data_IF_710376594086
#
_entry.id   IF_710376594086
#
_cell.length_a   1.000
_cell.length_b   1.000
_cell.length_c   1.000
_cell.angle_alpha   90.00
_cell.angle_beta   90.00
_cell.angle_gamma   90.00
#
_symmetry.space_group_name_H-M   'P 1'
#
loop_
_entity.id
_entity.type
_entity.pdbx_description
1 polymer ?
#
# COMPACT_ATOMS: atom_id res chain seq x y z
N UNK A 1 -42.84 -23.26 -10.02
CA UNK A 1 -43.11 -21.95 -10.41
C UNK A 1 -43.10 -20.90 -9.02
N UNK A 2 -42.26 -20.30 -8.94
CA UNK A 2 -41.99 -18.63 -7.93
C UNK A 2 -42.67 -19.13 -6.78
N UNK A 3 -41.63 -18.29 -5.93
CA UNK A 3 -40.56 -17.35 -5.80
C UNK A 3 -40.37 -17.61 -4.50
N UNK A 4 -38.54 -17.99 -4.26
CA UNK A 4 -38.11 -17.76 -2.78
C UNK A 4 -36.92 -16.49 -2.99
N UNK A 5 -37.67 -15.34 -2.29
CA UNK A 5 -37.06 -14.44 -1.65
C UNK A 5 -35.37 -13.70 -2.39
N UNK A 6 -35.56 -12.81 -2.96
CA UNK A 6 -34.64 -11.54 -2.79
C UNK A 6 -33.92 -11.32 -1.57
N UNK A 7 -32.96 -11.38 -1.45
CA UNK A 7 -32.22 -11.45 0.16
C UNK A 7 -31.31 -10.46 -1.05
N UNK A 8 -32.19 -9.00 -1.18
CA UNK A 8 -31.38 -7.77 -1.51
C UNK A 8 -31.60 -6.99 -0.31
N UNK A 9 -30.28 -8.02 0.63
CA UNK A 9 -29.75 -7.21 2.14
C UNK A 9 -28.96 -5.91 1.79
N UNK A 10 -29.81 -4.98 1.70
CA UNK A 10 -29.31 -3.78 1.93
C UNK A 10 -28.20 -3.79 2.83
N UNK A 11 -26.89 -3.96 3.10
CA UNK A 11 -26.13 -3.55 3.35
C UNK A 11 -25.93 -2.38 3.48
N UNK A 12 -26.28 -1.68 4.80
CA UNK A 12 -26.40 -0.13 5.33
C UNK A 12 -24.97 0.24 5.43
N UNK A 13 -24.48 0.76 4.08
CA UNK A 13 -22.97 1.03 3.59
C UNK A 13 -22.63 1.90 4.59
N UNK A 14 -21.94 1.70 5.86
CA UNK A 14 -21.22 2.90 6.43
C UNK A 14 -20.20 3.25 5.90
N UNK A 15 -20.61 4.93 6.07
CA UNK A 15 -19.77 5.33 5.44
C UNK A 15 -18.38 5.68 5.30
N UNK A 16 -17.32 5.63 4.44
CA UNK A 16 -16.12 5.32 3.79
C UNK A 16 -15.48 5.73 3.08
N UNK A 17 -14.25 6.31 3.21
CA UNK A 17 -13.04 7.10 2.82
C UNK A 17 -11.87 6.61 1.72
N UNK A 18 -11.92 7.35 0.37
CA UNK A 18 -10.76 6.87 -0.20
C UNK A 18 -9.63 7.92 0.38
N UNK A 19 -8.54 6.88 0.91
CA UNK A 19 -7.43 7.19 1.26
C UNK A 19 -6.40 6.72 0.40
N UNK A 20 -5.26 7.72 0.30
CA UNK A 20 -3.69 7.93 0.18
C UNK A 20 -2.76 7.87 1.21
N UNK A 21 -1.62 7.18 1.29
CA UNK A 21 -0.61 7.69 2.39
C UNK A 21 0.52 7.60 1.48
N UNK A 22 1.14 8.84 1.43
CA UNK A 22 2.77 9.09 0.46
C UNK A 22 3.19 9.76 1.94
N UNK A 23 4.75 9.10 1.42
CA UNK A 23 6.27 9.40 2.27
C UNK A 23 6.40 10.99 1.92
N UNK A 24 6.78 11.67 2.68
CA UNK A 24 7.68 13.15 2.35
C UNK A 24 9.04 12.93 2.69
N UNK A 25 9.78 13.40 1.95
CA UNK A 25 11.52 12.71 2.38
C UNK A 25 12.10 13.92 1.32
N UNK A 26 12.84 15.21 1.90
CA UNK A 26 13.59 16.07 0.91
C UNK A 26 14.57 15.13 -0.08
N UNK A 27 15.44 14.36 0.38
CA UNK A 27 16.04 13.49 -0.06
C UNK A 27 15.59 13.01 -1.57
N UNK A 28 14.07 12.54 -1.52
CA UNK A 28 13.54 12.33 -2.78
C UNK A 28 14.18 13.20 -4.11
N UNK A 29 14.27 14.58 -3.63
CA UNK A 29 14.60 15.71 -5.07
C UNK A 29 15.81 14.97 -6.01
N UNK A 30 16.60 14.35 -5.09
CA UNK A 30 17.76 14.30 -5.30
C UNK A 30 17.63 12.61 -6.37
N UNK A 31 16.51 12.36 -6.14
CA UNK A 31 16.35 11.01 -7.38
C UNK A 31 15.26 11.02 -8.07
N UNK A 32 16.09 10.64 -8.93
CA UNK A 32 15.61 11.05 -11.03
C UNK A 32 14.71 10.33 -11.06
N UNK A 33 14.69 8.68 -10.27
CA UNK A 33 13.35 7.71 -10.43
C UNK A 33 12.11 8.46 -9.75
N UNK A 34 12.26 9.43 -8.75
CA UNK A 34 10.86 9.58 -8.38
C UNK A 34 10.40 11.27 -9.07
N UNK A 35 10.31 11.27 -10.16
CA UNK A 35 9.56 12.28 -10.75
C UNK A 35 8.25 12.70 -10.87
N UNK A 36 7.75 14.06 -10.48
CA UNK A 36 6.35 14.13 -10.16
C UNK A 36 6.11 15.58 -11.46
N UNK A 37 4.95 15.74 -11.99
CA UNK A 37 4.36 16.61 -13.16
C UNK A 37 5.14 18.00 -13.55
N UNK A 38 5.70 18.38 -12.37
CA UNK A 38 6.50 19.70 -12.06
C UNK A 38 8.04 19.19 -11.82
N UNK A 39 8.61 18.10 -12.26
CA UNK A 39 10.19 17.87 -11.79
C UNK A 39 10.53 17.32 -10.58
N UNK A 40 11.52 17.29 -9.83
CA UNK A 40 11.88 16.89 -8.68
C UNK A 40 10.74 16.76 -7.55
N UNK A 41 10.38 15.55 -6.66
CA UNK A 41 9.70 16.05 -6.09
C UNK A 41 10.38 15.56 -4.68
N UNK A 42 9.95 15.97 -3.37
CA UNK A 42 9.77 15.64 -1.94
C UNK A 42 9.01 13.95 -1.59
N UNK A 43 7.59 14.47 -2.64
CA UNK A 43 6.96 12.97 -2.03
C UNK A 43 7.45 11.85 -3.01
N UNK A 44 6.49 10.97 -2.55
CA UNK A 44 7.40 9.76 -2.70
C UNK A 44 6.17 9.06 -4.10
N UNK A 45 6.69 9.08 -5.03
CA UNK A 45 5.46 8.22 -6.49
C UNK A 45 4.51 9.18 -6.80
N UNK A 46 4.19 10.50 -6.44
CA UNK A 46 2.90 11.09 -6.46
C UNK A 46 2.27 10.82 -7.02
N UNK A 47 2.50 11.20 -8.44
CA UNK A 47 2.08 10.57 -9.87
C UNK A 47 1.55 9.40 -9.40
N UNK A 48 1.59 8.29 -9.17
CA UNK A 48 0.95 6.93 -8.95
C UNK A 48 0.26 6.77 -8.20
N UNK A 49 -0.15 8.13 -6.68
CA UNK A 49 -1.10 8.28 -5.63
C UNK A 49 -1.92 8.35 -6.27
N UNK A 50 -1.89 9.36 -7.39
CA UNK A 50 -3.16 10.24 -7.79
C UNK A 50 -3.94 9.00 -9.39
N UNK A 51 -2.94 8.73 -9.80
CA UNK A 51 -3.66 7.60 -10.67
C UNK A 51 -4.57 6.29 -9.79
N UNK A 52 -3.88 6.25 -9.00
CA UNK A 52 -4.70 4.73 -8.21
C UNK A 52 -6.16 5.67 -7.35
N UNK A 53 -6.00 7.25 -6.90
CA UNK A 53 -7.09 7.84 -6.46
C UNK A 53 -8.39 7.78 -7.44
N UNK A 54 -7.59 8.45 -8.69
CA UNK A 54 -8.73 8.69 -10.21
C UNK A 54 -9.11 7.45 -10.55
N UNK A 55 -8.46 6.49 -10.41
CA UNK A 55 -8.85 5.05 -10.87
C UNK A 55 -9.99 4.42 -9.90
N UNK A 56 -9.83 4.71 -8.08
CA UNK A 56 -10.72 4.31 -7.38
C UNK A 56 -11.87 5.40 -7.19
N UNK A 57 -11.88 6.26 -7.45
CA UNK A 57 -13.20 7.22 -7.95
C UNK A 57 -14.03 6.71 -8.76
N UNK A 58 -13.37 6.30 -10.24
CA UNK A 58 -14.11 5.95 -11.30
C UNK A 58 -14.82 4.07 -10.84
N UNK A 59 -14.26 3.74 -9.92
CA UNK A 59 -14.77 2.26 -9.86
C UNK A 59 -15.74 2.45 -8.78
N UNK A 60 -15.74 3.22 -8.03
CA UNK A 60 -16.65 3.85 -7.01
C UNK A 60 -17.61 4.70 -7.23
N UNK A 61 -17.65 5.26 -8.57
CA UNK A 61 -19.10 5.62 -9.56
C UNK A 61 -19.04 6.99 -8.48
N UNK A 62 -17.77 7.48 -7.90
CA UNK A 62 -17.94 8.94 -7.30
C UNK A 62 -17.71 9.88 -8.11
N UNK A 63 -18.62 11.17 -7.59
CA UNK A 63 -18.01 12.21 -8.84
C UNK A 63 -17.84 13.20 -7.46
N UNK A 64 -16.54 13.64 -7.94
CA UNK A 64 -15.68 14.83 -6.88
C UNK A 64 -15.16 15.92 -8.09
N UNK A 65 -15.77 16.79 -8.16
CA UNK A 65 -15.93 18.47 -9.11
C UNK A 65 -14.64 18.61 -8.91
N UNK A 66 -13.90 18.63 -7.77
CA UNK A 66 -12.42 19.51 -7.79
C UNK A 66 -11.30 18.47 -7.94
N UNK A 67 -11.74 17.20 -7.43
CA UNK A 67 -10.36 16.36 -7.91
C UNK A 67 -9.31 16.58 -9.09
N UNK A 68 -8.18 16.82 -8.35
CA UNK A 68 -7.01 17.03 -9.54
C UNK A 68 -6.04 17.25 -8.81
N UNK A 69 -4.77 16.77 -9.38
CA UNK A 69 -3.42 16.66 -9.34
C UNK A 69 -2.88 17.77 -8.28
N UNK A 70 -2.94 19.11 -8.84
CA UNK A 70 -2.93 20.18 -7.87
C UNK A 70 -3.09 20.05 -6.36
N UNK A 71 -4.73 19.52 -6.46
CA UNK A 71 -5.11 19.92 -5.21
C UNK A 71 -4.69 18.44 -3.73
N UNK A 72 -4.92 17.69 -5.03
CA UNK A 72 -3.90 16.69 -4.01
C UNK A 72 -2.34 16.64 -3.86
N UNK A 73 -1.22 17.50 -4.50
CA UNK A 73 -0.48 17.83 -3.75
C UNK A 73 0.07 19.15 -2.97
N UNK A 74 -1.34 20.02 -3.25
CA UNK A 74 -1.66 21.06 -2.14
C UNK A 74 -1.91 20.84 -0.69
N UNK A 75 -2.79 19.46 -0.81
CA UNK A 75 -3.43 18.89 0.22
C UNK A 75 -1.99 18.37 1.00
N UNK A 76 -1.15 17.28 0.46
CA UNK A 76 0.24 16.67 1.00
C UNK A 76 1.48 17.84 1.45
N UNK A 77 1.24 19.16 0.89
CA UNK A 77 1.78 20.39 0.70
C UNK A 77 1.74 20.86 2.81
N UNK A 78 0.28 20.59 2.57
CA UNK A 78 -0.23 21.41 3.78
C UNK A 78 -0.04 20.82 5.40
N UNK A 79 -0.40 19.46 4.83
CA UNK A 79 -0.51 18.19 6.07
C UNK A 79 1.16 18.48 6.48
N UNK A 80 2.70 18.31 5.68
CA UNK A 80 3.69 18.55 5.78
C UNK A 80 3.85 19.40 6.85
N UNK A 81 3.46 20.83 6.26
CA UNK A 81 3.77 22.03 7.12
C UNK A 81 3.09 21.87 8.56
N UNK A 82 1.66 21.46 8.92
CA UNK A 82 0.78 21.12 9.93
C UNK A 82 2.21 20.65 10.93
N UNK A 83 2.35 19.34 10.54
CA UNK A 83 3.46 18.25 11.03
C UNK A 83 4.62 18.95 11.72
N UNK A 84 5.25 19.85 10.49
CA UNK A 84 6.33 20.19 11.37
C UNK A 84 6.12 21.32 12.22
N UNK A 85 4.89 22.00 11.83
CA UNK A 85 5.09 23.44 13.00
C UNK A 85 4.51 22.63 14.80
N UNK A 86 3.70 21.60 14.24
CA UNK A 86 3.20 20.58 15.65
C UNK A 86 4.46 20.31 15.93
N UNK A 87 5.81 19.67 15.47
CA UNK A 87 7.07 19.42 15.90
C UNK A 87 8.08 20.94 16.56
N UNK A 88 8.06 21.89 15.94
CA UNK A 88 8.15 22.61 16.81
C UNK A 88 8.13 23.75 17.47
N UNK A 89 6.85 23.11 18.25
CA UNK A 89 6.23 23.81 19.39
C UNK A 89 6.34 22.59 20.50
N UNK A 90 6.90 21.14 20.28
CA UNK A 90 7.49 20.32 21.07
C UNK A 90 8.67 20.31 21.74
N UNK A 91 9.61 21.91 21.33
CA UNK A 91 10.90 22.06 22.44
C UNK A 91 11.44 21.56 22.46
N UNK A 92 11.71 20.53 20.68
CA UNK A 92 13.33 19.83 20.47
C UNK A 92 14.54 20.99 20.21
N UNK A 93 15.63 20.90 20.90
CA UNK A 93 16.97 21.17 20.51
C UNK A 93 17.19 20.47 18.83
N UNK A 94 17.38 22.19 18.28
CA UNK A 94 17.69 21.71 16.74
C UNK A 94 19.35 20.90 16.56
N UNK A 95 19.65 21.02 17.67
CA UNK A 95 21.42 20.10 17.37
C UNK A 95 20.70 18.53 18.03
N UNK A 96 20.25 18.04 17.88
CA UNK A 96 19.75 16.72 18.60
C UNK A 96 18.30 16.02 17.69
N UNK A 97 17.80 16.62 16.47
CA UNK A 97 16.81 16.45 15.87
C UNK A 97 17.44 15.87 14.32
N UNK A 98 18.47 15.67 14.49
CA UNK A 98 19.17 15.25 12.64
C UNK A 98 19.77 13.94 13.40
N UNK A 99 19.10 12.49 14.41
CA UNK A 99 18.91 11.31 13.80
C UNK A 99 17.50 10.51 13.45
N UNK A 100 17.59 10.93 12.01
CA UNK A 100 16.37 10.50 11.34
C UNK A 100 17.50 9.11 11.30
N UNK A 101 17.58 7.88 12.02
CA UNK A 101 17.99 6.51 12.13
C UNK A 101 17.36 5.63 10.40
N UNK A 102 17.86 6.04 9.51
CA UNK A 102 17.95 4.70 8.63
C UNK A 102 17.47 3.23 8.84
N UNK A 103 15.71 3.91 8.69
CA UNK A 103 15.07 2.94 9.37
C UNK A 103 15.41 1.75 7.93
N UNK A 104 15.33 0.63 8.32
CA UNK A 104 15.47 -0.41 7.11
C UNK A 104 14.06 -0.59 6.48
N UNK A 105 13.25 -0.17 6.61
CA UNK A 105 11.84 0.04 6.26
C UNK A 105 11.84 1.08 5.42
N UNK A 106 13.10 1.78 4.78
CA UNK A 106 12.93 3.52 4.30
C UNK A 106 12.22 2.26 2.62
N UNK A 107 11.41 3.17 2.16
CA UNK A 107 10.73 3.01 0.73
C UNK A 107 11.66 3.39 -0.33
N UNK A 108 12.80 4.27 -0.11
CA UNK A 108 14.07 4.07 -0.81
C UNK A 108 14.95 2.96 -1.08
N UNK A 109 14.93 2.66 -0.32
CA UNK A 109 16.06 0.93 -0.56
C UNK A 109 15.04 -0.02 -0.93
N UNK A 110 13.42 0.22 -1.27
CA UNK A 110 12.56 -0.73 -2.45
C UNK A 110 12.86 -0.29 -3.74
N UNK A 111 13.43 1.12 -3.95
CA UNK A 111 13.80 2.02 -4.92
C UNK A 111 14.94 1.48 -5.20
N UNK A 112 15.72 0.61 -4.36
CA UNK A 112 17.14 0.32 -4.92
C UNK A 112 17.56 -1.30 -4.77
N UNK A 113 16.35 -1.73 -4.04
CA UNK A 113 16.40 -3.29 -4.20
C UNK A 113 16.78 -3.72 -5.34
N UNK A 114 17.97 -4.71 -5.69
CA UNK A 114 18.25 -5.20 -6.62
C UNK A 114 17.56 -6.78 -6.51
N UNK A 115 16.77 -7.05 -7.19
CA UNK A 115 16.49 -8.74 -7.14
C UNK A 115 17.43 -9.66 -6.22
N UNK A 116 18.21 -9.62 -6.28
CA UNK A 116 19.57 -10.40 -6.05
C UNK A 116 19.97 -9.73 -4.81
N UNK A 117 20.12 -8.73 -4.33
CA UNK A 117 20.58 -8.42 -2.66
C UNK A 117 20.15 -9.34 -1.73
N UNK A 118 21.08 -9.09 -0.80
CA UNK A 118 21.27 -10.64 0.40
C UNK A 118 20.05 -10.42 1.23
N UNK A 119 19.00 -10.91 1.07
CA UNK A 119 18.07 -10.86 2.57
C UNK A 119 18.35 -10.22 3.46
N UNK A 120 19.18 -10.64 3.33
CA UNK A 120 20.34 -10.48 5.35
C UNK A 120 20.76 -9.21 5.48
N UNK A 121 20.10 -8.39 4.47
CA UNK A 121 21.45 -6.85 4.19
C UNK A 121 19.89 -6.10 5.21
N UNK A 122 18.52 -6.64 4.56
CA UNK A 122 17.24 -5.56 4.88
C UNK A 122 16.65 -5.44 6.77
N UNK A 123 17.34 -6.09 7.65
CA UNK A 123 16.82 -6.87 8.94
C UNK A 123 16.78 -5.24 9.75
N UNK A 124 15.47 -5.39 10.66
CA UNK A 124 15.15 -6.48 10.78
C UNK A 124 13.85 -6.90 10.12
N UNK A 125 13.94 -8.27 9.57
CA UNK A 125 12.84 -9.16 8.99
C UNK A 125 11.46 -8.90 9.55
N UNK A 126 10.66 -8.63 8.53
CA UNK A 126 9.26 -8.71 8.91
C UNK A 126 8.55 -10.37 8.93
N UNK A 127 7.95 -10.31 10.51
CA UNK A 127 7.12 -11.53 10.48
C UNK A 127 5.78 -11.76 9.66
N UNK A 128 5.81 -13.08 8.77
CA UNK A 128 4.37 -13.11 8.14
C UNK A 128 4.02 -14.63 8.14
N UNK A 129 3.10 -13.95 8.69
CA UNK A 129 1.64 -15.58 9.00
C UNK A 129 0.78 -15.60 7.95
N UNK A 130 0.50 -16.71 7.63
CA UNK A 130 -1.00 -16.95 6.39
C UNK A 130 -2.45 -16.45 7.39
N UNK A 131 -2.69 -16.01 7.06
CA UNK A 131 -4.32 -15.89 7.55
C UNK A 131 -4.80 -17.14 7.67
N UNK A 132 -5.88 -17.19 8.77
CA UNK A 132 -6.74 -18.89 8.81
C UNK A 132 -7.72 -18.99 7.98
N UNK A 133 -8.51 -17.71 7.49
CA UNK A 133 -9.87 -17.19 6.93
C UNK A 133 -9.41 -16.85 5.41
N UNK A 134 -10.04 -17.24 4.24
CA UNK A 134 -10.05 -16.24 2.88
C UNK A 134 -10.50 -14.63 3.61
N UNK A 135 -10.03 -13.99 2.69
CA UNK A 135 -10.27 -12.72 2.24
C UNK A 135 -11.10 -12.19 0.95
N UNK A 136 -12.21 -12.28 1.00
CA UNK A 136 -13.65 -12.47 -0.21
C UNK A 136 -13.20 -11.00 -0.92
N UNK A 137 -12.82 -11.38 -2.47
CA UNK A 137 -12.48 -10.06 -3.38
C UNK A 137 -13.97 -9.14 -3.38
N UNK A 138 -13.55 -8.16 -3.35
CA UNK A 138 -14.42 -6.95 -3.12
C UNK A 138 -13.91 -5.86 -3.58
N UNK A 139 -14.87 -4.67 -3.81
CA UNK A 139 -14.33 -3.32 -4.55
C UNK A 139 -13.31 -3.02 -3.61
N UNK A 140 -13.67 -3.04 -1.96
CA UNK A 140 -12.97 -2.63 -0.87
C UNK A 140 -11.24 -3.55 -0.85
N UNK A 141 -11.02 -4.57 -1.69
CA UNK A 141 -9.98 -5.07 -1.63
C UNK A 141 -9.12 -4.68 -2.60
N UNK A 142 -9.32 -4.28 -3.33
CA UNK A 142 -9.39 -3.44 -4.82
C UNK A 142 -8.35 -1.77 -4.81
N UNK A 143 -9.47 -0.95 -3.53
CA UNK A 143 -9.12 0.05 -3.30
C UNK A 143 -8.90 0.66 -2.64
N UNK A 144 -7.64 1.43 -1.89
CA UNK A 144 -7.68 1.80 -0.66
C UNK A 144 -8.34 3.19 0.16
N UNK A 145 -9.48 2.08 1.00
CA UNK A 145 -10.68 2.97 1.69
C UNK A 145 -10.23 2.71 3.27
N UNK A 146 -11.00 3.37 3.98
CA UNK A 146 -11.27 3.53 5.59
C UNK A 146 -11.63 2.07 6.08
N UNK A 147 -12.65 1.54 4.81
CA UNK A 147 -13.18 0.14 5.10
C UNK A 147 -12.42 -0.88 5.19
N UNK A 148 -12.04 -1.47 6.22
CA UNK A 148 -10.98 -2.26 6.67
C UNK A 148 -11.12 -3.12 7.38
N UNK A 149 -12.32 -3.57 7.93
CA UNK A 149 -13.01 -5.15 8.79
C UNK A 149 -12.44 -5.77 8.74
N UNK A 150 -12.53 -6.51 6.96
CA UNK A 150 -11.49 -7.86 6.58
C UNK A 150 -10.11 -7.69 7.07
N UNK A 151 -9.13 -6.41 6.72
CA UNK A 151 -7.94 -6.43 7.11
C UNK A 151 -7.65 -6.59 9.13
N UNK A 152 -8.45 -6.13 9.82
CA UNK A 152 -8.59 -5.92 10.99
C UNK A 152 -8.63 -6.81 11.71
N UNK A 153 -9.67 -8.08 10.88
CA UNK A 153 -9.82 -9.46 11.51
C UNK A 153 -8.82 -10.52 11.01
N UNK A 154 -8.21 -10.54 9.97
CA UNK A 154 -7.51 -10.67 9.69
C UNK A 154 -6.26 -10.61 10.66
N UNK A 155 -5.61 -9.38 11.34
CA UNK A 155 -4.62 -9.02 12.22
C UNK A 155 -4.67 -9.50 13.62
N UNK A 156 -6.21 -9.59 13.66
CA UNK A 156 -7.05 -10.20 15.39
C UNK A 156 -6.92 -11.50 15.15
N UNK A 157 -6.98 -12.43 14.43
CA UNK A 157 -6.90 -14.24 14.06
C UNK A 157 -5.35 -14.32 14.12
N UNK A 158 -4.80 -13.39 13.68
CA UNK A 158 -3.28 -13.83 13.61
C UNK A 158 -2.22 -12.99 14.81
N UNK A 159 -2.82 -12.67 15.91
CA UNK A 159 -2.43 -12.12 16.89
C UNK A 159 -1.60 -11.17 17.07
N UNK A 160 -2.03 -10.29 15.83
CA UNK A 160 -0.77 -9.05 15.49
C UNK A 160 -1.13 -8.04 16.16
N UNK A 161 -0.47 -7.56 16.78
CA UNK A 161 -0.92 -6.19 17.89
C UNK A 161 -0.10 -4.90 17.04
N UNK A 162 -0.76 -3.58 17.36
CA UNK A 162 -0.09 -2.26 16.49
C UNK A 162 1.45 -1.89 16.75
N UNK A 163 2.18 -1.56 16.05
CA UNK A 163 3.68 -1.76 15.75
C UNK A 163 4.66 -2.55 16.14
N UNK A 164 3.85 -4.24 16.08
CA UNK A 164 4.57 -4.82 15.48
C UNK A 164 5.40 -5.36 14.56
N UNK A 165 6.51 -5.82 14.52
CA UNK A 165 7.42 -6.09 13.38
C UNK A 165 7.10 -7.50 12.71
N UNK A 166 5.68 -7.40 11.96
CA UNK A 166 4.85 -9.06 11.51
C UNK A 166 3.65 -8.02 10.75
N UNK A 167 3.22 -8.85 9.87
CA UNK A 167 1.79 -8.65 8.92
C UNK A 167 1.28 -10.04 8.86
N UNK A 168 0.09 -9.88 8.22
CA UNK A 168 -0.76 -11.01 7.84
C UNK A 168 -0.85 -11.17 6.44
N UNK A 169 -0.36 -12.36 5.93
CA UNK A 169 -0.60 -12.59 4.20
C UNK A 169 -2.07 -13.31 3.98
N UNK A 170 -2.87 -12.63 3.34
CA UNK A 170 -3.95 -12.80 2.65
C UNK A 170 -4.07 -13.92 1.45
N UNK A 171 -5.27 -14.97 1.14
CA UNK A 171 -5.60 -15.34 0.12
C UNK A 171 -7.32 -15.12 -0.17
N UNK A 172 -7.61 -15.35 -1.84
CA UNK A 172 -9.05 -15.02 -1.31
C UNK A 172 -9.79 -16.46 -1.51
N UNK A 173 -10.94 -16.42 -1.89
CA UNK A 173 -12.20 -17.49 -1.69
C UNK A 173 -11.47 -18.54 -2.89
N UNK A 174 -10.72 -18.57 -3.69
CA UNK A 174 -10.07 -19.46 -4.89
C UNK A 174 -8.71 -19.58 -4.57
N UNK A 175 -8.50 -19.85 -3.11
CA UNK A 175 -7.08 -19.99 -2.59
C UNK A 175 -6.16 -19.32 -3.09
N UNK A 176 -5.88 -18.28 -3.78
CA UNK A 176 -5.15 -17.35 -4.52
C UNK A 176 -4.54 -16.42 -3.45
N UNK A 177 -2.60 -16.48 -3.47
CA UNK A 177 -2.48 -15.29 -2.65
C UNK A 177 -2.86 -14.20 -2.92
N UNK A 178 -2.88 -12.92 -2.19
CA UNK A 178 -3.17 -11.50 -2.54
C UNK A 178 -2.31 -10.34 -2.55
N UNK A 179 -2.48 -10.17 -0.97
CA UNK A 179 -1.06 -9.37 -0.68
C UNK A 179 -1.59 -9.63 0.97
N UNK A 180 -0.85 -8.85 1.86
CA UNK A 180 -0.96 -8.70 3.84
C UNK A 180 -1.26 -7.20 3.76
N UNK A 181 -1.72 -7.04 4.96
CA UNK A 181 -2.92 -6.31 5.59
C UNK A 181 -2.62 -4.89 4.76
N UNK A 182 -0.86 -4.77 5.23
CA UNK A 182 -0.67 -3.05 4.73
C UNK A 182 0.12 -2.85 3.74
N UNK A 183 0.77 -4.27 3.27
CA UNK A 183 1.39 -4.07 2.36
C UNK A 183 1.39 -5.24 1.07
N UNK A 184 2.01 -4.81 -0.41
CA UNK A 184 1.38 -5.73 -1.14
C UNK A 184 2.88 -6.63 -0.99
N UNK A 185 2.68 -7.92 -1.50
CA UNK A 185 3.84 -9.11 -1.47
C UNK A 185 4.53 -9.61 -2.84
N UNK A 186 5.64 -9.60 -3.02
CA UNK A 186 6.28 -10.53 -4.11
C UNK A 186 7.30 -11.65 -3.75
N UNK A 187 7.33 -12.73 -4.36
CA UNK A 187 8.29 -13.85 -4.29
C UNK A 187 8.84 -13.65 -4.98
N UNK A 188 10.38 -14.34 -4.96
CA UNK A 188 11.13 -15.03 -5.16
C UNK A 188 11.24 -15.62 -6.23
N UNK A 189 10.84 -16.18 -7.19
CA UNK A 189 10.37 -16.94 -8.11
C UNK A 189 11.35 -17.73 -9.07
N UNK A 190 12.45 -18.79 -9.74
CA UNK A 190 12.21 -18.82 -11.24
C UNK A 190 13.17 -17.36 -11.89
N UNK A 191 14.36 -17.12 -10.56
CA UNK A 191 15.35 -15.88 -10.67
C UNK A 191 14.83 -14.63 -10.90
N UNK A 192 13.02 -14.59 -10.30
CA UNK A 192 12.35 -13.40 -10.40
C UNK A 192 12.05 -13.01 -9.46
N UNK A 193 11.11 -11.62 -9.65
CA UNK A 193 10.34 -11.27 -8.41
C UNK A 193 8.59 -11.32 -8.83
N UNK A 194 7.59 -11.98 -8.35
CA UNK A 194 6.60 -12.38 -9.04
C UNK A 194 5.31 -12.03 -7.75
N UNK A 195 4.41 -11.14 -8.15
CA UNK A 195 3.59 -10.23 -7.28
C UNK A 195 2.49 -10.53 -7.54
N UNK A 196 1.15 -11.19 -7.27
CA UNK A 196 -0.21 -11.06 -7.61
C UNK A 196 -0.75 -10.78 -8.56
N UNK A 197 -1.44 -11.55 -9.54
CA UNK A 197 -2.39 -10.58 -10.16
C UNK A 197 -3.43 -9.69 -9.48
N UNK A 198 -3.55 -8.78 -10.14
CA UNK A 198 -4.72 -7.98 -9.60
C UNK A 198 -6.46 -8.33 -9.62
N UNK A 199 -6.02 -9.67 -10.85
CA UNK A 199 -7.82 -10.35 -10.60
C UNK A 199 -7.62 -11.44 -9.77
N UNK A 200 -6.90 -11.42 -8.63
CA UNK A 200 -6.77 -12.18 -7.03
C UNK A 200 -7.68 -10.98 -6.57
N UNK A 201 -7.33 -10.30 -6.64
CA UNK A 201 -8.22 -9.44 -5.95
C UNK A 201 -7.50 -8.08 -4.93
N UNK A 202 -6.69 -7.87 -4.86
CA UNK A 202 -5.28 -7.42 -4.38
C UNK A 202 -5.36 -5.94 -5.11
N UNK A 203 -5.30 -5.01 -3.92
CA UNK A 203 -4.53 -3.12 -3.64
C UNK A 203 -3.74 -2.98 -5.08
N UNK A 204 -3.81 -2.64 -6.33
CA UNK A 204 -2.94 -1.66 -7.19
C UNK A 204 -2.18 -0.82 -6.19
N UNK A 205 -1.12 -1.52 -5.55
CA UNK A 205 -0.56 -0.48 -4.75
C UNK A 205 0.45 0.18 -5.33
N UNK A 206 0.66 1.40 -4.65
CA UNK A 206 1.52 2.53 -5.53
C UNK A 206 3.14 1.79 -5.88
N UNK A 207 3.89 1.54 -4.77
CA UNK A 207 5.42 0.88 -4.73
C UNK A 207 5.32 -0.45 -5.96
N UNK A 208 4.32 -1.09 -5.88
CA UNK A 208 4.14 -2.53 -6.62
C UNK A 208 3.69 -2.02 -8.07
N UNK A 209 2.41 -1.19 -8.56
CA UNK A 209 2.55 -0.76 -9.96
C UNK A 209 3.85 -0.24 -10.53
N UNK A 210 4.95 0.95 -10.04
CA UNK A 210 6.24 1.42 -9.81
C UNK A 210 6.84 0.50 -10.29
N UNK A 211 7.59 -0.43 -9.35
CA UNK A 211 8.23 -1.23 -9.47
C UNK A 211 7.74 -2.96 -10.99
N UNK A 212 6.41 -2.77 -11.11
CA UNK A 212 5.96 -3.60 -12.26
C UNK A 212 6.32 -2.81 -13.46
N UNK A 213 6.50 -0.91 -13.51
CA UNK A 213 6.17 -0.52 -14.74
C UNK A 213 7.66 -0.23 -14.89
N UNK A 214 8.80 -0.12 -14.29
CA UNK A 214 10.14 -0.83 -13.90
C UNK A 214 10.48 -2.17 -14.51
N UNK A 215 9.88 -2.87 -14.78
CA UNK A 215 10.58 -4.70 -14.51
C UNK A 215 11.11 -5.26 -13.80
N UNK A 216 10.98 -4.25 -12.43
CA UNK A 216 11.67 -5.08 -11.85
C UNK A 216 10.48 -6.74 -10.69
N UNK A 217 9.43 -6.18 -11.12
CA UNK A 217 8.40 -7.40 -10.11
C UNK A 217 7.90 -7.97 -11.60
N UNK A 218 7.11 -9.08 -11.45
CA UNK A 218 6.28 -9.34 -12.87
C UNK A 218 4.91 -9.71 -12.36
N UNK A 219 3.79 -9.24 -12.82
CA UNK A 219 2.64 -10.50 -12.34
C UNK A 219 2.68 -11.72 -12.69
N UNK A 220 2.48 -12.62 -11.68
CA UNK A 220 2.29 -14.33 -11.74
C UNK A 220 1.73 -14.80 -10.20
N UNK A 221 0.87 -16.26 -10.77
CA UNK A 221 0.29 -16.94 -9.21
C UNK A 221 1.55 -17.08 -8.81
N UNK A 222 2.14 -17.17 -7.64
CA UNK A 222 2.82 -17.79 -6.75
C UNK A 222 2.19 -18.94 -6.77
N UNK A 223 3.00 -20.15 -7.37
CA UNK A 223 2.90 -21.63 -7.23
C UNK A 223 2.98 -21.78 -6.12
N UNK A 224 1.75 -22.46 -5.52
CA UNK A 224 2.34 -24.12 -4.46
C UNK A 224 3.89 -24.88 -5.02
N UNK A 225 4.92 -24.71 -4.51
CA UNK A 225 5.72 -25.87 -4.66
C UNK A 225 4.87 -27.20 -4.18
N UNK A 226 4.05 -27.81 -4.74
CA UNK A 226 3.86 -29.01 -4.88
C UNK A 226 5.24 -29.92 -4.55
N UNK A 227 5.45 -30.56 -3.33
CA UNK A 227 6.90 -31.43 -2.96
C UNK A 227 6.10 -32.69 -2.66
#
# INVERSE_FOLDING_TARGET
>A
MSSSDDANGDEQLEPYELLTSTRYDPFLRSQRWNYDRDGSSSFFLLPYHYARLEEAIRLHRWQIASFSYHRLKSECKAAVAAAIAASADEGVDPATAMKYRRSSATPTLAAYFQPTDDPALLEPALRLCVDSEPTRKSLFTTTKTTKRAGYEAARERAGIRPGELADVLLYNEDGALTEASISNVAFFRDSYWVTPPLSTGCLPGVLRAWLLKQGRIRRGHPRHCEG
#
